data_IF_330888420551
#
_entry.id   IF_330888420551
#
_cell.length_a   1.000
_cell.length_b   1.000
_cell.length_c   1.000
_cell.angle_alpha   90.00
_cell.angle_beta   90.00
_cell.angle_gamma   90.00
#
_symmetry.space_group_name_H-M   'P 1'
#
loop_
_entity.id
_entity.type
_entity.pdbx_description
1 polymer ?
#
# COMPACT_ATOMS: atom_id res chain seq x y z
N UNK A 1 5.37 16.23 -15.73
CA UNK A 1 3.60 17.23 -15.86
C UNK A 1 3.21 17.55 -13.99
N UNK A 2 3.44 18.82 -13.93
CA UNK A 2 3.42 19.47 -12.26
C UNK A 2 1.66 19.29 -12.08
N UNK A 3 0.79 18.79 -11.27
CA UNK A 3 -0.06 18.63 -10.68
C UNK A 3 -0.53 19.96 -9.64
N UNK A 4 -1.09 20.64 -10.09
CA UNK A 4 -1.60 21.94 -9.16
C UNK A 4 -2.58 21.67 -7.90
N UNK A 5 -1.84 21.94 -6.81
CA UNK A 5 -2.79 21.79 -5.86
C UNK A 5 -4.23 22.21 -5.75
N UNK A 6 -4.96 22.92 -6.67
CA UNK A 6 -5.59 23.90 -6.67
C UNK A 6 -6.81 22.80 -7.51
N UNK A 7 -6.21 21.80 -8.31
CA UNK A 7 -6.86 20.65 -9.36
C UNK A 7 -8.09 19.96 -8.44
N UNK A 8 -9.45 20.26 -8.90
CA UNK A 8 -10.14 19.31 -8.16
C UNK A 8 -9.84 18.17 -7.80
N UNK A 9 -9.30 17.31 -9.30
CA UNK A 9 -8.65 16.13 -9.23
C UNK A 9 -7.03 15.83 -8.83
N UNK A 10 -6.76 16.85 -7.95
CA UNK A 10 -5.51 16.92 -7.75
C UNK A 10 -4.84 15.21 -6.83
N UNK A 11 -5.70 14.83 -5.97
CA UNK A 11 -5.07 13.72 -4.97
C UNK A 11 -5.16 12.70 -5.53
N UNK A 12 -6.33 12.10 -6.42
CA UNK A 12 -6.82 11.01 -7.63
C UNK A 12 -5.10 11.02 -8.27
N UNK A 13 -4.85 12.00 -9.23
CA UNK A 13 -3.82 12.34 -9.81
C UNK A 13 -2.24 11.91 -9.68
N UNK A 14 -2.12 12.33 -8.39
CA UNK A 14 -1.01 12.12 -7.40
C UNK A 14 -0.96 10.59 -7.23
N UNK A 15 -1.93 9.67 -6.98
CA UNK A 15 -2.19 8.35 -6.63
C UNK A 15 -1.61 7.87 -7.83
N UNK A 16 -2.15 8.31 -9.40
CA UNK A 16 -2.40 7.41 -10.29
C UNK A 16 -1.03 7.74 -10.72
N UNK A 17 0.08 8.90 -10.53
CA UNK A 17 1.40 9.15 -10.88
C UNK A 17 2.40 8.44 -10.20
N UNK A 18 2.28 7.85 -8.94
CA UNK A 18 3.20 7.56 -8.20
C UNK A 18 3.26 6.33 -8.28
N UNK A 19 1.84 5.79 -8.66
CA UNK A 19 1.98 4.09 -9.22
C UNK A 19 1.95 4.14 -10.46
N UNK A 20 2.79 4.88 -11.96
CA UNK A 20 3.39 5.09 -12.81
C UNK A 20 4.41 4.79 -12.62
N UNK A 21 5.09 5.97 -11.66
CA UNK A 21 6.68 5.88 -11.50
C UNK A 21 7.26 4.33 -10.67
N UNK A 22 6.13 4.26 -9.98
CA UNK A 22 6.58 2.29 -8.92
C UNK A 22 6.43 1.30 -10.04
N UNK A 23 5.67 1.43 -10.88
CA UNK A 23 5.90 0.45 -11.90
C UNK A 23 7.11 0.82 -12.68
N UNK A 24 7.08 1.86 -13.21
CA UNK A 24 8.72 1.69 -14.07
C UNK A 24 9.95 2.06 -13.65
N UNK A 25 10.31 1.97 -11.42
CA UNK A 25 10.94 1.32 -11.12
C UNK A 25 10.77 -0.18 -11.19
N UNK A 26 9.85 -0.95 -11.40
CA UNK A 26 9.61 -2.12 -11.31
C UNK A 26 8.92 -2.74 -9.84
N UNK A 27 8.51 -1.89 -8.94
CA UNK A 27 7.77 -3.10 -7.90
C UNK A 27 6.37 -2.68 -8.28
N UNK A 28 5.32 -1.78 -8.77
CA UNK A 28 4.07 -2.72 -9.74
C UNK A 28 4.25 -3.31 -10.96
N UNK A 29 3.68 -3.95 -11.31
CA UNK A 29 3.43 -5.08 -12.47
C UNK A 29 2.21 -4.18 -13.07
N UNK A 30 1.81 -4.82 -14.81
CA UNK A 30 0.93 -3.88 -15.62
C UNK A 30 -0.37 -4.18 -15.11
N UNK A 31 -0.64 -5.36 -14.43
CA UNK A 31 -2.10 -5.99 -13.60
C UNK A 31 -2.48 -5.72 -12.48
N UNK A 32 -1.39 -4.63 -11.81
CA UNK A 32 -1.61 -3.89 -10.41
C UNK A 32 -2.03 -2.69 -10.89
N UNK A 33 -1.67 -2.00 -12.11
CA UNK A 33 -1.93 -0.54 -12.33
C UNK A 33 -3.61 -0.95 -12.92
N UNK A 34 -4.12 -1.36 -13.75
CA UNK A 34 -5.28 -2.25 -13.81
C UNK A 34 -6.31 -2.42 -12.40
N UNK A 35 -5.73 -3.04 -11.81
CA UNK A 35 -6.02 -3.37 -10.11
C UNK A 35 -6.30 -1.62 -9.68
N UNK A 36 -5.77 -0.85 -9.72
CA UNK A 36 -6.08 0.10 -9.05
C UNK A 36 -6.81 0.84 -10.08
N UNK A 37 -6.97 0.63 -11.12
CA UNK A 37 -8.03 1.87 -11.93
C UNK A 37 -9.61 0.99 -11.40
N UNK A 38 -9.93 -0.05 -11.40
CA UNK A 38 -10.56 -0.69 -10.57
C UNK A 38 -10.92 -0.31 -9.31
N UNK A 39 -10.03 -0.02 -8.21
CA UNK A 39 -10.54 0.60 -6.87
C UNK A 39 -10.75 2.02 -7.03
N UNK A 40 -10.26 2.73 -8.15
CA UNK A 40 -10.81 4.07 -8.18
C UNK A 40 -12.23 4.11 -8.55
N UNK A 41 -12.71 3.21 -9.09
CA UNK A 41 -13.82 3.29 -9.84
C UNK A 41 -14.68 3.00 -8.65
N UNK A 42 -14.54 2.19 -7.88
CA UNK A 42 -15.15 1.67 -6.39
C UNK A 42 -15.07 3.20 -5.44
N UNK A 43 -13.99 3.62 -5.60
CA UNK A 43 -14.35 5.03 -5.17
C UNK A 43 -14.45 6.47 -5.32
N UNK A 44 -14.78 6.48 -6.82
CA UNK A 44 -16.21 7.12 -7.19
C UNK A 44 -17.24 7.30 -6.55
N UNK A 45 -17.53 5.46 -6.76
CA UNK A 45 -19.19 5.45 -6.05
C UNK A 45 -19.53 5.59 -4.42
N UNK A 46 -18.18 5.24 -3.67
CA UNK A 46 -18.11 5.84 -2.48
C UNK A 46 -18.20 6.82 -2.06
N UNK A 47 -17.69 7.73 -2.68
CA UNK A 47 -17.64 9.56 -2.76
C UNK A 47 -16.24 9.58 -2.05
N UNK A 48 -15.15 9.07 -2.17
CA UNK A 48 -13.87 9.23 -2.40
C UNK A 48 -13.59 9.72 -0.98
N UNK A 49 -13.76 8.80 0.26
CA UNK A 49 -13.78 9.10 1.46
C UNK A 49 -14.15 8.02 2.22
N UNK A 50 -13.14 7.79 3.77
CA UNK A 50 -13.80 6.98 4.26
C UNK A 50 -15.33 6.82 4.96
N UNK A 51 -16.09 5.89 4.90
CA UNK A 51 -17.10 5.40 5.45
C UNK A 51 -17.19 4.70 6.90
N UNK A 52 -18.66 5.37 7.52
CA UNK A 52 -18.54 4.96 9.03
C UNK A 52 -18.22 3.41 9.31
N UNK A 53 -18.39 2.48 8.10
CA UNK A 53 -18.57 1.25 8.33
C UNK A 53 -16.74 0.39 7.98
N UNK A 54 -16.17 1.65 6.88
CA UNK A 54 -15.17 1.08 7.06
C UNK A 54 -14.01 1.92 8.20
N UNK A 55 -14.63 2.69 8.73
CA UNK A 55 -14.04 3.26 10.30
C UNK A 55 -14.19 1.96 10.98
N UNK A 56 -15.11 1.32 11.43
CA UNK A 56 -15.51 0.38 12.34
C UNK A 56 -14.52 -0.65 12.09
N UNK A 57 -14.28 -0.83 10.44
CA UNK A 57 -13.53 -2.32 10.49
C UNK A 57 -12.49 -2.33 10.48
N UNK A 58 -11.74 -0.43 10.44
CA UNK A 58 -10.30 -0.66 10.59
C UNK A 58 -10.23 -0.55 12.09
N UNK A 59 -10.51 -0.02 13.07
CA UNK A 59 -11.02 0.10 14.15
C UNK A 59 -10.71 -1.60 14.73
N UNK A 60 -11.78 -2.25 14.05
CA UNK A 60 -11.63 -3.84 14.49
C UNK A 60 -10.83 -4.56 14.17
N UNK A 61 -10.34 -4.49 13.14
CA UNK A 61 -8.99 -4.83 12.57
C UNK A 61 -7.61 -4.24 13.34
N UNK A 62 -7.56 -3.27 13.91
CA UNK A 62 -6.37 -2.64 14.45
C UNK A 62 -5.85 -4.10 16.22
N UNK A 63 -7.70 -3.67 16.55
CA UNK A 63 -7.70 -4.46 17.93
C UNK A 63 -6.95 -6.36 17.28
N UNK A 64 -7.67 -6.63 16.46
CA UNK A 64 -7.13 -7.91 16.26
C UNK A 64 -5.73 -7.75 16.19
N UNK A 65 -4.78 -6.95 15.58
CA UNK A 65 -3.75 -7.01 15.59
C UNK A 65 -2.75 -6.70 16.77
N UNK A 66 -3.18 -5.87 17.57
CA UNK A 66 -2.76 -5.67 18.90
C UNK A 66 -3.02 -7.04 19.74
N UNK A 67 -3.94 -7.41 19.74
CA UNK A 67 -3.87 -8.98 20.10
C UNK A 67 -3.42 -9.97 20.02
N UNK A 68 -3.29 -9.99 18.48
CA UNK A 68 -2.48 -11.22 17.87
C UNK A 68 -0.97 -11.10 18.64
N UNK A 69 -0.74 -12.51 18.81
CA UNK A 69 0.50 -13.24 19.26
C UNK A 69 1.82 -13.36 18.13
N UNK A 70 1.50 -13.29 17.17
CA UNK A 70 2.18 -13.22 15.92
C UNK A 70 2.02 -12.65 14.71
N UNK A 71 1.41 -11.29 14.72
CA UNK A 71 1.17 -10.74 13.70
C UNK A 71 1.50 -10.30 12.64
N UNK A 72 1.29 -10.73 11.50
CA UNK A 72 2.25 -10.49 9.91
C UNK A 72 1.22 -9.58 9.01
N UNK A 73 1.69 -8.73 8.36
CA UNK A 73 1.30 -7.37 7.32
C UNK A 73 1.87 -7.98 6.32
N UNK A 74 0.56 -8.10 5.34
CA UNK A 74 1.45 -8.59 3.93
C UNK A 74 1.57 -7.63 2.98
N UNK A 75 2.39 -7.50 2.13
CA UNK A 75 2.58 -6.28 1.25
C UNK A 75 2.81 -6.54 -0.03
N UNK A 76 2.20 -6.06 -1.05
CA UNK A 76 2.90 -6.16 -2.76
C UNK A 76 2.49 -5.00 -2.85
N UNK A 77 3.33 -4.83 -4.20
CA UNK A 77 3.80 -3.69 -5.17
C UNK A 77 2.84 -2.65 -4.90
N UNK A 78 1.79 -2.57 -5.12
CA UNK A 78 0.68 -1.47 -5.14
C UNK A 78 0.83 -0.88 -3.42
N UNK A 79 0.60 -2.11 -2.11
CA UNK A 79 0.73 -1.49 -1.17
C UNK A 79 2.28 -0.71 -0.91
N UNK A 80 3.05 -1.53 -1.56
CA UNK A 80 4.35 -0.90 -0.98
C UNK A 80 4.16 0.47 -1.71
N UNK A 81 4.27 0.52 -2.56
CA UNK A 81 4.29 1.88 -3.76
C UNK A 81 3.22 3.23 -3.20
N UNK A 82 2.08 2.78 -2.64
CA UNK A 82 0.79 3.80 -1.91
C UNK A 82 1.44 3.96 -0.98
N UNK A 83 1.70 3.20 0.41
CA UNK A 83 1.16 3.49 1.59
C UNK A 83 2.30 2.87 2.15
N UNK A 84 3.66 2.38 1.71
CA UNK A 84 4.16 1.60 2.23
C UNK A 84 5.60 2.19 3.64
N UNK A 85 5.16 3.52 3.85
CA UNK A 85 5.56 3.91 5.07
C UNK A 85 4.90 4.31 6.57
N UNK A 86 3.61 4.19 5.78
CA UNK A 86 2.60 4.37 6.54
C UNK A 86 2.40 2.44 7.30
N UNK A 87 2.49 1.46 6.24
CA UNK A 87 2.86 0.26 6.70
C UNK A 87 3.59 0.08 7.83
N UNK A 88 5.12 0.31 7.52
CA UNK A 88 5.76 0.15 8.24
C UNK A 88 5.86 0.53 9.52
N UNK A 89 5.05 2.18 9.75
CA UNK A 89 4.74 2.89 10.37
C UNK A 89 3.80 1.66 11.47
N UNK A 90 2.89 1.35 11.05
CA UNK A 90 1.93 0.12 11.30
C UNK A 90 2.13 -1.13 12.37
N UNK A 91 2.84 -1.57 11.45
CA UNK A 91 4.05 -2.84 11.69
C UNK A 91 4.67 -2.64 13.09
N UNK A 92 5.32 -1.53 13.33
CA UNK A 92 6.19 -1.08 13.97
C UNK A 92 5.16 -0.57 15.49
N UNK A 93 4.15 -0.10 15.17
CA UNK A 93 3.03 0.19 16.33
C UNK A 93 2.41 -1.32 17.14
N UNK A 94 1.93 -1.81 16.05
CA UNK A 94 1.45 -3.58 16.38
C UNK A 94 2.49 -4.72 16.73
N UNK A 95 3.38 -4.41 16.72
CA UNK A 95 4.63 -5.11 16.89
C UNK A 95 4.71 -6.40 15.81
N UNK A 96 3.45 -6.11 14.52
CA UNK A 96 3.73 -6.90 13.62
C UNK A 96 4.57 -7.13 12.61
N UNK A 97 5.20 -8.40 11.72
CA UNK A 97 6.06 -8.53 10.91
C UNK A 97 5.62 -8.32 9.71
N UNK A 98 6.48 -7.81 8.43
CA UNK A 98 5.75 -7.12 7.26
C UNK A 98 6.22 -8.75 6.68
N UNK A 99 5.73 -8.67 5.51
CA UNK A 99 5.98 -10.11 4.37
C UNK A 99 5.69 -9.46 2.83
N UNK A 100 6.74 -9.38 2.36
CA UNK A 100 6.03 -9.35 0.78
C UNK A 100 5.62 -10.76 0.13
N UNK A 101 4.64 -10.73 -0.50
CA UNK A 101 4.04 -11.71 -0.54
C UNK A 101 3.49 -11.04 -2.16
N UNK A 102 4.15 -12.05 -3.07
CA UNK A 102 3.58 -11.16 -4.80
C UNK A 102 3.42 -13.23 -5.56
N UNK A 103 1.85 -12.60 -5.98
CA UNK A 103 1.09 -13.33 -7.12
C UNK A 103 2.06 -13.66 -8.41
N UNK A 104 2.60 -13.14 -8.76
CA UNK A 104 3.44 -13.63 -9.31
C UNK A 104 4.96 -13.41 -8.91
N UNK A 105 5.27 -14.00 -8.71
CA UNK A 105 7.02 -14.53 -7.86
C UNK A 105 8.10 -14.54 -8.53
N UNK A 106 8.83 -12.70 -8.39
CA UNK A 106 9.79 -12.82 -8.69
C UNK A 106 10.67 -12.11 -7.48
N UNK A 107 11.77 -12.88 -7.31
CA UNK A 107 12.75 -12.03 -6.39
C UNK A 107 13.67 -10.92 -6.92
N UNK A 108 14.12 -10.71 -8.51
CA UNK A 108 13.97 -8.78 -8.34
C UNK A 108 12.98 -7.98 -7.62
N UNK A 109 11.36 -8.18 -8.38
CA UNK A 109 10.79 -7.52 -7.53
C UNK A 109 10.67 -7.51 -6.34
N UNK A 110 10.53 -8.74 -5.65
CA UNK A 110 10.70 -8.34 -3.97
C UNK A 110 11.43 -7.89 -3.24
N UNK A 111 13.27 -7.87 -4.13
CA UNK A 111 14.03 -7.15 -3.22
C UNK A 111 13.79 -5.44 -3.46
N UNK A 112 13.21 -5.49 -4.31
CA UNK A 112 13.16 -3.91 -4.94
C UNK A 112 12.29 -3.57 -3.59
N UNK A 113 10.83 -3.86 -3.59
CA UNK A 113 9.62 -3.94 -2.56
C UNK A 113 10.54 -4.27 -1.30
N UNK A 114 11.42 -4.92 -1.05
CA UNK A 114 11.78 -4.69 0.83
C UNK A 114 12.98 -3.98 0.73
N UNK A 115 13.52 -3.70 -0.40
CA UNK A 115 14.80 -1.96 -0.30
C UNK A 115 13.87 -0.82 -0.31
N UNK A 116 12.51 -0.84 -1.14
CA UNK A 116 11.84 0.63 -0.73
C UNK A 116 11.72 0.45 0.76
N UNK A 117 10.82 -1.05 1.31
CA UNK A 117 10.45 -0.57 2.70
C UNK A 117 11.40 -0.37 4.16
N UNK A 118 12.43 -0.92 3.22
CA UNK A 118 13.68 -0.80 4.50
C UNK A 118 14.06 0.88 4.39
N UNK A 119 13.94 1.36 2.99
CA UNK A 119 14.13 2.80 3.66
C UNK A 119 13.33 3.77 4.15
N UNK A 120 12.25 3.29 4.22
CA UNK A 120 10.91 3.82 4.97
C UNK A 120 11.46 3.45 6.88
N UNK A 121 12.29 2.27 6.98
CA UNK A 121 13.12 2.07 8.25
C UNK A 121 12.47 0.44 8.62
N UNK A 122 11.70 -0.18 7.66
CA UNK A 122 11.48 -1.46 8.18
C UNK A 122 12.86 -2.60 8.19
N UNK A 123 12.93 -3.08 9.55
CA UNK A 123 14.16 -3.87 9.92
C UNK A 123 13.95 -5.11 9.72
N UNK A 124 12.88 -5.61 9.82
CA UNK A 124 12.90 -7.12 9.42
C UNK A 124 11.44 -7.45 8.23
N UNK A 125 11.98 -8.01 7.28
CA UNK A 125 10.71 -8.49 6.26
C UNK A 125 11.31 -10.00 5.93
N UNK A 126 9.61 -10.51 6.02
CA UNK A 126 9.75 -11.94 6.05
C UNK A 126 9.23 -12.19 4.17
N UNK A 127 9.83 -13.14 3.31
CA UNK A 127 9.40 -13.41 2.17
C UNK A 127 11.14 -12.93 1.37
#
# INVERSE_FOLDING_TARGET
MEISPAHPRAESLRIRRKLAEAFEEGIVVPEGLAAHGRGEAFDYLLGEKTLEPARKAAEAGTALLLLAKKPVISINGNAAALAGRELVRLASLCNAALEVNLFHSSRRRERKIASLLRSYGAKSILG
#
